data_IF_248781289744
#
_entry.id   IF_248781289744
#
_cell.length_a   1.000
_cell.length_b   1.000
_cell.length_c   1.000
_cell.angle_alpha   90.00
_cell.angle_beta   90.00
_cell.angle_gamma   90.00
#
_symmetry.space_group_name_H-M   'P 1'
#
loop_
_entity.id
_entity.type
_entity.pdbx_description
1 polymer ?
#
# COMPACT_ATOMS: atom_id res chain seq x y z
N UNK A 1 4.66 -17.82 12.46
CA UNK A 1 4.79 -17.00 11.51
C UNK A 1 2.68 -16.78 11.57
N UNK A 2 2.02 -16.73 12.38
CA UNK A 2 0.24 -16.91 12.09
C UNK A 2 -0.35 -15.99 11.72
N UNK A 3 0.15 -14.49 12.12
CA UNK A 3 -0.32 -12.98 12.45
C UNK A 3 -0.35 -12.19 10.89
N UNK A 4 -0.05 -13.24 9.75
CA UNK A 4 0.39 -12.07 8.65
C UNK A 4 -0.38 -12.79 7.55
N UNK A 5 -1.37 -13.51 7.53
CA UNK A 5 -1.93 -14.10 6.67
C UNK A 5 -3.06 -13.45 6.48
N UNK A 6 -4.31 -13.02 7.27
CA UNK A 6 -5.05 -12.02 7.24
C UNK A 6 -4.94 -10.85 6.43
N UNK A 7 -3.90 -10.37 6.34
CA UNK A 7 -2.93 -9.10 5.78
C UNK A 7 -2.81 -9.37 4.51
N UNK A 8 -1.75 -10.44 4.41
CA UNK A 8 -1.69 -10.69 2.79
C UNK A 8 -2.95 -11.38 1.77
N UNK A 9 -4.27 -11.58 2.73
CA UNK A 9 -5.48 -12.43 2.36
C UNK A 9 -5.77 -11.18 1.15
N UNK A 10 -6.07 -10.01 1.99
CA UNK A 10 -6.46 -8.76 1.94
C UNK A 10 -5.99 -8.06 0.72
N UNK A 11 -4.53 -8.00 1.16
CA UNK A 11 -3.99 -7.06 -0.15
C UNK A 11 -3.71 -8.19 -1.28
N UNK A 12 -4.14 -9.13 -1.30
CA UNK A 12 -4.02 -10.03 -2.85
C UNK A 12 -5.62 -9.87 -3.46
N UNK A 13 -6.60 -9.47 -2.55
CA UNK A 13 -8.10 -9.26 -3.29
C UNK A 13 -8.10 -7.55 -3.46
N UNK A 14 -7.17 -6.89 -3.05
CA UNK A 14 -6.99 -5.41 -3.56
C UNK A 14 -6.16 -5.76 -5.43
N UNK A 15 -4.83 -6.53 -5.00
CA UNK A 15 -3.61 -6.54 -6.03
C UNK A 15 -4.95 -7.18 -7.73
N UNK A 16 -5.85 -8.37 -6.90
CA UNK A 16 -6.44 -9.07 -7.77
C UNK A 16 -7.43 -7.88 -8.86
N UNK A 17 -8.09 -6.88 -7.69
CA UNK A 17 -9.19 -6.04 -8.65
C UNK A 17 -8.42 -5.02 -9.50
N UNK A 18 -7.51 -4.73 -8.75
CA UNK A 18 -6.48 -3.89 -9.61
C UNK A 18 -6.03 -4.35 -11.19
N UNK A 19 -5.54 -5.75 -11.04
CA UNK A 19 -5.26 -6.34 -12.34
C UNK A 19 -6.33 -6.65 -13.06
N UNK A 20 -7.82 -6.50 -12.49
CA UNK A 20 -8.70 -6.81 -13.35
C UNK A 20 -8.55 -5.56 -13.94
N UNK A 21 -9.14 -4.62 -13.37
CA UNK A 21 -8.87 -2.93 -13.62
C UNK A 21 -7.85 -2.79 -15.11
N UNK A 22 -6.88 -3.03 -14.46
CA UNK A 22 -5.56 -3.36 -15.46
C UNK A 22 -5.53 -3.48 -16.81
N UNK A 23 -6.53 -4.35 -17.27
CA UNK A 23 -6.95 -4.66 -18.57
C UNK A 23 -7.44 -3.91 -19.63
N UNK A 24 -7.46 -3.14 -18.64
CA UNK A 24 -8.25 -1.66 -19.41
C UNK A 24 -7.65 -0.43 -19.80
N UNK A 25 -6.63 -0.41 -19.31
CA UNK A 25 -6.08 0.97 -18.93
C UNK A 25 -4.47 0.73 -19.68
N UNK A 26 -4.29 1.15 -20.75
CA UNK A 26 -2.91 0.68 -21.17
C UNK A 26 -1.92 2.06 -20.54
N UNK A 27 -2.16 2.61 -19.95
CA UNK A 27 -1.52 3.97 -19.26
C UNK A 27 -1.01 3.81 -17.83
N UNK A 28 -1.54 2.75 -17.31
CA UNK A 28 -0.60 2.65 -15.91
C UNK A 28 -1.86 2.98 -14.85
N UNK A 29 -2.72 4.04 -15.19
CA UNK A 29 -3.77 4.80 -14.08
C UNK A 29 -4.36 3.82 -12.94
N UNK A 30 -4.34 3.11 -12.96
CA UNK A 30 -4.87 1.72 -11.83
C UNK A 30 -3.52 1.71 -10.56
N UNK A 31 -2.68 1.54 -11.01
CA UNK A 31 -1.45 1.72 -10.11
C UNK A 31 -1.50 3.14 -9.56
N UNK A 32 -1.46 4.34 -10.02
CA UNK A 32 -1.57 5.60 -9.31
C UNK A 32 -2.62 5.44 -8.55
N UNK A 33 -4.14 5.16 -8.94
CA UNK A 33 -5.41 4.68 -8.47
C UNK A 33 -5.38 4.23 -7.26
N UNK A 34 -4.47 2.70 -7.29
CA UNK A 34 -3.99 2.07 -5.91
C UNK A 34 -3.41 3.08 -4.89
N UNK A 35 -2.37 3.85 -4.93
CA UNK A 35 -2.21 3.92 -4.25
C UNK A 35 -2.53 5.72 -3.29
N UNK A 36 -3.54 5.98 -4.79
CA UNK A 36 -4.63 7.11 -4.19
C UNK A 36 -5.79 6.51 -3.51
N UNK A 37 -6.49 5.33 -3.49
CA UNK A 37 -7.01 4.42 -2.76
C UNK A 37 -6.21 4.32 -1.43
N UNK A 38 -5.47 3.88 -1.19
CA UNK A 38 -4.62 3.41 0.04
C UNK A 38 -4.51 4.51 0.87
N UNK A 39 -4.14 5.96 0.47
CA UNK A 39 -4.12 7.40 1.29
C UNK A 39 -5.20 7.45 1.64
N UNK A 40 -6.43 7.20 0.89
CA UNK A 40 -7.39 7.83 1.64
C UNK A 40 -8.20 6.68 2.46
N UNK A 41 -8.11 6.08 2.11
CA UNK A 41 -8.42 4.79 3.57
C UNK A 41 -7.59 5.01 4.80
N UNK A 42 -6.26 4.78 4.76
CA UNK A 42 -5.36 5.42 5.52
C UNK A 42 -5.60 6.79 6.35
N UNK A 43 -6.01 8.03 5.71
CA UNK A 43 -6.47 8.70 6.25
C UNK A 43 -8.20 9.12 6.99
N UNK A 44 -8.97 7.91 6.99
CA UNK A 44 -10.01 7.40 7.23
C UNK A 44 -9.45 6.88 8.65
N UNK A 45 -8.63 5.82 8.61
CA UNK A 45 -7.95 5.04 9.99
C UNK A 45 -7.49 6.85 10.64
N UNK A 46 -6.77 7.60 10.41
CA UNK A 46 -6.24 8.38 11.13
C UNK A 46 -6.89 9.41 11.77
N UNK A 47 -8.36 9.33 10.72
CA UNK A 47 -9.36 10.38 11.89
C UNK A 47 -9.93 9.22 12.60
N UNK A 48 -10.44 8.25 12.65
CA UNK A 48 -10.81 7.19 13.68
C UNK A 48 -9.87 7.23 14.73
N UNK A 49 -8.60 7.85 15.29
CA UNK A 49 -7.48 7.07 15.86
C UNK A 49 -6.96 7.78 17.02
N UNK A 50 -7.77 9.45 16.63
CA UNK A 50 -7.29 10.75 17.29
C UNK A 50 -8.30 11.38 18.02
N UNK A 51 -8.41 11.69 18.40
CA UNK A 51 -9.47 13.70 19.00
C UNK A 51 -9.59 14.72 18.14
N UNK A 52 -8.10 14.90 17.68
CA UNK A 52 -7.84 15.94 16.83
C UNK A 52 -6.81 16.01 15.90
N UNK A 53 -7.55 14.81 15.47
CA UNK A 53 -6.94 15.28 13.88
C UNK A 53 -6.05 16.33 13.15
N UNK A 54 -6.34 17.67 13.56
CA UNK A 54 -5.28 18.71 12.82
C UNK A 54 -3.93 18.79 13.78
N UNK A 55 -4.35 18.58 15.02
CA UNK A 55 -3.13 18.24 16.30
C UNK A 55 -1.95 17.62 15.21
N UNK A 56 -2.55 16.24 15.16
CA UNK A 56 -1.87 14.95 15.23
C UNK A 56 -1.60 15.05 13.49
N UNK A 57 -2.12 15.46 12.79
CA UNK A 57 -1.80 15.34 11.54
C UNK A 57 -0.43 15.46 10.39
N UNK A 58 0.57 15.61 11.11
CA UNK A 58 1.94 15.60 10.85
C UNK A 58 2.75 14.21 11.25
N UNK A 59 2.51 14.18 12.47
CA UNK A 59 2.66 12.60 13.42
C UNK A 59 2.17 11.81 12.26
N UNK A 60 1.09 11.17 12.15
CA UNK A 60 0.11 10.65 11.90
C UNK A 60 0.38 10.10 10.25
N UNK A 61 0.68 11.24 9.26
CA UNK A 61 1.21 11.18 8.06
C UNK A 61 2.13 10.54 7.75
N UNK A 62 3.33 11.31 8.44
CA UNK A 62 4.74 10.51 8.67
C UNK A 62 4.93 9.04 8.96
N UNK A 63 4.23 9.01 9.97
CA UNK A 63 3.96 7.21 10.09
C UNK A 63 3.35 6.07 9.20
N UNK A 64 2.48 6.81 8.76
CA UNK A 64 1.68 6.09 7.40
C UNK A 64 2.90 6.29 6.46
N UNK A 65 3.30 7.28 5.89
CA UNK A 65 4.45 7.21 5.35
C UNK A 65 5.17 6.20 4.70
N UNK A 66 6.16 6.37 6.06
CA UNK A 66 7.13 5.21 6.94
C UNK A 66 6.39 3.89 6.74
N UNK A 67 5.56 3.50 7.20
CA UNK A 67 5.49 2.16 7.10
C UNK A 67 5.43 1.67 5.28
N UNK A 68 4.33 3.05 5.06
CA UNK A 68 4.15 2.11 3.53
C UNK A 68 5.47 2.00 2.34
N UNK A 69 6.83 3.18 2.64
CA UNK A 69 8.04 2.96 2.42
C UNK A 69 8.32 1.90 3.10
N UNK A 70 8.68 1.49 4.07
CA UNK A 70 9.26 -0.15 4.12
C UNK A 70 8.66 -0.76 3.57
N UNK A 71 7.22 -0.97 3.83
CA UNK A 71 6.82 -2.20 2.30
C UNK A 71 7.51 -2.16 1.32
N UNK A 72 7.09 -1.12 0.73
CA UNK A 72 7.63 -0.98 -0.65
C UNK A 72 8.61 -1.30 -0.87
N UNK A 73 10.40 -0.88 -0.11
CA UNK A 73 11.31 -0.97 -0.27
C UNK A 73 11.25 -2.98 0.22
N UNK A 74 10.76 -3.48 0.94
CA UNK A 74 11.01 -4.91 0.89
C UNK A 74 10.41 -6.07 -0.56
N UNK A 75 9.44 -4.92 -1.26
CA UNK A 75 9.18 -5.73 -2.39
C UNK A 75 10.00 -5.55 -3.26
N UNK A 76 10.66 -3.81 -3.32
CA UNK A 76 11.28 -4.00 -4.19
C UNK A 76 12.96 -4.70 -3.86
N UNK A 77 13.34 -4.63 -3.37
CA UNK A 77 14.50 -5.90 -3.36
C UNK A 77 14.18 -6.76 -3.10
N UNK A 78 12.68 -7.74 -3.08
CA UNK A 78 12.55 -8.77 -3.68
C UNK A 78 12.53 -9.38 -4.93
N UNK A 79 11.83 -8.17 -5.78
CA UNK A 79 12.09 -8.16 -7.48
C UNK A 79 13.88 -7.72 -7.82
N UNK A 80 14.86 -7.03 -6.80
CA UNK A 80 15.77 -6.98 -7.12
C UNK A 80 16.63 -8.41 -6.76
N UNK A 81 16.24 -9.24 -5.97
CA UNK A 81 16.83 -10.65 -5.30
C UNK A 81 16.44 -11.36 -7.11
N UNK A 82 15.46 -11.70 -7.17
CA UNK A 82 14.45 -12.34 -8.27
C UNK A 82 14.90 -12.01 -9.61
N UNK A 83 15.43 -11.35 -9.84
CA UNK A 83 15.80 -10.36 -11.42
C UNK A 83 17.59 -10.65 -11.41
N UNK A 84 18.03 -10.79 -10.38
CA UNK A 84 19.75 -11.47 -10.45
C UNK A 84 19.84 -12.96 -10.16
N UNK A 85 19.00 -13.59 -9.85
CA UNK A 85 18.67 -14.61 -9.70
C UNK A 85 18.55 -15.50 -11.37
N UNK A 86 17.31 -14.63 -12.31
CA UNK A 86 17.51 -15.35 -13.29
C UNK A 86 18.31 -14.95 -14.70
N UNK A 87 19.35 -14.41 -14.19
CA UNK A 87 20.52 -14.50 -14.85
C UNK A 87 21.73 -15.41 -15.26
#
# INVERSE_FOLDING_TARGET
MSGYQPLFQAADQFISLANELAKNDPDGNVGAALRFAAARYSAFEASNATADLAADKASLSEQIATDFRTMLDHNVDDYIRHLAERR
#
